data_IF_307350229406
#
_entry.id   IF_307350229406
#
_cell.length_a   1.000
_cell.length_b   1.000
_cell.length_c   1.000
_cell.angle_alpha   90.00
_cell.angle_beta   90.00
_cell.angle_gamma   90.00
#
_symmetry.space_group_name_H-M   'P 1'
#
loop_
_entity.id
_entity.type
_entity.pdbx_description
1 polymer ?
#
# COMPACT_ATOMS: atom_id res chain seq x y z
N UNK A 1 -35.33 -75.65 8.02
CA UNK A 1 -35.92 -74.76 8.25
C UNK A 1 -35.84 -74.36 9.99
N UNK A 2 -35.43 -73.42 11.06
CA UNK A 2 -35.72 -72.97 12.15
C UNK A 2 -36.23 -73.86 13.58
N UNK A 3 -34.97 -73.71 13.98
CA UNK A 3 -35.26 -74.37 15.71
C UNK A 3 -34.63 -73.76 16.84
N UNK A 4 -35.00 -72.16 17.70
CA UNK A 4 -34.42 -71.78 18.54
C UNK A 4 -34.06 -72.20 19.91
N UNK A 5 -32.96 -72.02 20.27
CA UNK A 5 -33.25 -72.41 21.85
C UNK A 5 -31.95 -71.60 22.54
N UNK A 6 -32.23 -70.49 23.29
CA UNK A 6 -32.27 -70.43 24.99
C UNK A 6 -31.02 -70.04 25.42
N UNK A 7 -30.61 -69.29 26.15
CA UNK A 7 -30.14 -69.23 27.15
C UNK A 7 -28.76 -70.02 28.36
N UNK A 8 -27.63 -68.88 28.73
CA UNK A 8 -27.22 -68.97 29.59
C UNK A 8 -25.67 -69.81 30.20
N UNK A 9 -24.80 -68.89 30.30
CA UNK A 9 -23.54 -69.21 31.16
C UNK A 9 -22.62 -70.16 31.07
N UNK A 10 -21.35 -70.03 31.01
CA UNK A 10 -20.14 -70.63 31.24
C UNK A 10 -19.35 -69.40 31.02
N UNK A 11 -18.88 -69.05 32.39
CA UNK A 11 -17.75 -68.56 32.91
C UNK A 11 -15.96 -69.40 32.62
N UNK A 12 -15.51 -68.87 31.66
CA UNK A 12 -13.83 -69.21 32.01
C UNK A 12 -13.04 -68.11 31.71
N UNK A 13 -12.84 -68.04 32.65
CA UNK A 13 -11.27 -67.64 33.17
C UNK A 13 -10.17 -67.47 32.24
N UNK A 14 -9.73 -66.93 31.89
CA UNK A 14 -8.20 -66.90 31.21
C UNK A 14 -7.14 -65.90 31.33
N UNK A 15 -6.93 -66.02 32.05
CA UNK A 15 -6.11 -64.81 32.72
C UNK A 15 -4.74 -65.09 31.68
N UNK A 16 -4.37 -63.97 31.49
CA UNK A 16 -3.11 -64.56 30.34
C UNK A 16 -2.75 -63.15 29.33
N UNK A 17 -1.58 -62.48 30.44
CA UNK A 17 -0.62 -61.22 29.57
C UNK A 17 -1.26 -60.34 28.56
N UNK A 18 -1.86 -59.06 28.88
CA UNK A 18 -2.16 -58.30 28.55
C UNK A 18 -0.74 -57.30 28.67
N UNK A 19 0.42 -57.49 27.63
CA UNK A 19 1.59 -56.23 27.63
C UNK A 19 1.07 -55.20 27.25
N UNK A 20 1.28 -54.11 28.63
CA UNK A 20 0.93 -52.69 28.41
C UNK A 20 1.83 -52.50 27.44
N UNK A 21 1.40 -52.39 26.04
CA UNK A 21 1.96 -51.60 24.67
C UNK A 21 1.58 -50.31 24.89
N UNK A 22 2.22 -49.04 25.68
CA UNK A 22 1.63 -48.02 25.91
C UNK A 22 1.65 -47.53 24.31
N UNK A 23 0.24 -46.83 24.02
CA UNK A 23 0.01 -46.37 23.02
C UNK A 23 0.42 -45.36 23.11
N UNK A 24 1.62 -44.93 23.04
CA UNK A 24 2.32 -43.75 22.47
C UNK A 24 1.86 -42.94 21.53
N UNK A 25 0.30 -42.13 21.64
CA UNK A 25 0.07 -41.44 20.61
C UNK A 25 0.82 -40.47 20.43
N UNK A 26 1.81 -41.08 19.46
CA UNK A 26 3.16 -39.87 18.34
C UNK A 26 2.20 -38.89 18.17
N UNK A 27 2.09 -38.09 18.79
CA UNK A 27 1.45 -36.54 18.17
C UNK A 27 2.10 -36.21 16.89
N UNK A 28 1.20 -36.23 16.06
CA UNK A 28 1.29 -36.16 14.47
C UNK A 28 2.10 -34.58 14.73
N UNK A 29 2.97 -34.33 14.60
CA UNK A 29 3.70 -33.19 13.72
C UNK A 29 2.46 -32.18 13.37
N UNK A 30 2.23 -31.37 13.61
CA UNK A 30 1.41 -30.54 12.41
C UNK A 30 2.21 -30.44 11.07
N UNK A 31 1.45 -30.48 9.97
CA UNK A 31 2.17 -30.09 9.09
C UNK A 31 3.03 -29.43 8.72
N UNK A 32 4.32 -29.11 7.90
CA UNK A 32 5.05 -28.00 7.36
C UNK A 32 4.01 -27.12 6.99
N UNK A 33 4.62 -25.65 7.12
CA UNK A 33 3.84 -24.43 6.65
C UNK A 33 3.20 -24.47 5.56
N UNK A 34 4.62 -24.62 4.64
CA UNK A 34 4.45 -25.04 3.36
C UNK A 34 3.33 -25.85 2.61
N UNK A 35 3.22 -27.00 3.75
CA UNK A 35 2.11 -28.11 2.87
C UNK A 35 0.69 -27.67 3.25
N UNK A 36 0.30 -26.44 4.22
CA UNK A 36 -0.91 -26.09 4.96
C UNK A 36 -0.61 -25.06 3.78
N UNK A 37 -0.59 -24.50 3.72
CA UNK A 37 -0.42 -22.97 2.40
C UNK A 37 -1.17 -23.78 1.47
N UNK A 38 -0.41 -24.89 0.48
CA UNK A 38 -0.59 -25.78 -0.81
C UNK A 38 -1.75 -26.40 -0.41
N UNK A 39 -2.31 -26.57 0.52
CA UNK A 39 -3.58 -27.30 0.63
C UNK A 39 -4.69 -26.29 0.75
N UNK A 40 -4.52 -24.99 0.51
CA UNK A 40 -5.53 -24.37 0.17
C UNK A 40 -6.25 -24.58 -1.25
N UNK A 41 -7.65 -24.97 -1.35
CA UNK A 41 -8.21 -24.77 -2.71
C UNK A 41 -7.43 -23.11 -3.72
N UNK A 42 -6.93 -23.23 -5.09
CA UNK A 42 -6.23 -22.79 -5.63
C UNK A 42 -4.98 -21.96 -5.13
N UNK A 43 -4.39 -22.70 -4.10
CA UNK A 43 -2.93 -21.65 -3.64
C UNK A 43 -2.08 -22.67 -4.61
N UNK A 44 -0.95 -21.83 -4.78
CA UNK A 44 -0.07 -22.44 -5.96
C UNK A 44 1.63 -21.67 -5.60
N UNK A 45 2.88 -22.81 -5.51
CA UNK A 45 4.16 -21.98 -5.01
C UNK A 45 4.93 -21.55 -6.03
N UNK A 46 5.10 -20.55 -6.55
CA UNK A 46 5.90 -19.50 -7.26
C UNK A 46 7.57 -19.55 -6.79
N UNK A 47 7.63 -19.68 -5.20
CA UNK A 47 9.18 -20.12 -5.05
C UNK A 47 8.73 -19.31 -3.68
N UNK A 48 9.93 -20.50 -2.75
CA UNK A 48 10.36 -20.13 -1.53
C UNK A 48 11.81 -19.53 -1.15
N UNK A 49 12.09 -18.90 -0.41
CA UNK A 49 12.78 -18.07 -0.28
C UNK A 49 13.79 -18.34 1.35
N UNK A 50 14.83 -18.55 1.37
CA UNK A 50 15.07 -18.78 2.91
C UNK A 50 15.22 -17.74 3.62
N UNK A 51 14.95 -17.20 4.85
CA UNK A 51 15.73 -15.82 5.73
C UNK A 51 15.85 -16.70 7.27
N UNK A 52 17.31 -16.23 8.13
CA UNK A 52 16.92 -16.47 9.17
C UNK A 52 16.01 -16.11 9.95
N UNK A 53 15.27 -17.06 10.77
CA UNK A 53 14.20 -16.72 11.22
C UNK A 53 12.94 -16.51 11.11
N UNK A 54 12.58 -16.54 9.70
CA UNK A 54 11.55 -16.90 9.13
C UNK A 54 11.61 -17.59 7.73
N UNK A 55 10.41 -18.13 7.28
CA UNK A 55 10.11 -18.70 5.67
C UNK A 55 9.41 -17.50 5.00
N UNK A 56 10.03 -17.36 3.65
CA UNK A 56 9.03 -16.61 2.88
C UNK A 56 8.87 -17.30 1.57
N UNK A 57 7.59 -17.21 1.33
CA UNK A 57 7.20 -17.76 0.24
C UNK A 57 6.41 -16.97 -0.61
N UNK A 58 6.54 -16.88 -2.38
CA UNK A 58 5.71 -16.02 -2.88
C UNK A 58 4.97 -17.49 -3.61
N UNK A 59 3.43 -17.01 -4.00
CA UNK A 59 2.44 -18.02 -4.14
C UNK A 59 1.35 -16.62 -5.54
N UNK A 60 0.99 -17.91 -5.89
CA UNK A 60 -0.07 -17.61 -6.77
C UNK A 60 -1.53 -18.01 -5.96
N UNK A 61 -2.43 -17.17 -5.74
CA UNK A 61 -3.93 -17.56 -5.21
C UNK A 61 -4.71 -17.67 -6.59
N UNK A 62 -5.75 -18.30 -6.68
CA UNK A 62 -6.92 -18.29 -7.45
C UNK A 62 -7.80 -17.21 -7.33
N UNK A 63 -8.14 -16.05 -7.77
CA UNK A 63 -8.80 -15.52 -7.60
C UNK A 63 -10.25 -15.10 -8.48
N UNK A 64 -11.21 -15.00 -8.45
CA UNK A 64 -12.60 -14.63 -9.36
C UNK A 64 -12.17 -13.28 -9.93
N UNK A 65 -12.53 -13.03 -11.51
CA UNK A 65 -12.50 -11.95 -12.01
C UNK A 65 -13.49 -10.72 -11.50
N UNK A 66 -14.75 -11.53 -11.51
CA UNK A 66 -15.59 -10.75 -11.03
C UNK A 66 -16.56 -11.18 -9.56
N UNK A 67 -16.12 -10.83 -8.15
CA UNK A 67 -16.29 -11.33 -7.08
C UNK A 67 -18.04 -11.32 -6.95
N UNK A 68 -18.80 -10.44 -7.78
CA UNK A 68 -20.14 -10.45 -8.10
C UNK A 68 -20.84 -11.84 -8.86
N UNK A 69 -19.91 -12.32 -9.69
CA UNK A 69 -20.49 -13.67 -10.33
C UNK A 69 -18.77 -14.33 -10.65
N UNK A 70 -18.55 -15.16 -9.94
CA UNK A 70 -17.31 -16.10 -9.20
C UNK A 70 -17.46 -16.93 -10.65
N UNK A 71 -18.16 -17.51 -10.82
CA UNK A 71 -18.02 -18.11 -12.36
C UNK A 71 -17.83 -17.95 -13.50
N UNK A 72 -17.54 -16.43 -13.95
CA UNK A 72 -17.11 -15.84 -15.25
C UNK A 72 -15.74 -15.88 -15.04
N UNK A 73 -15.13 -16.63 -14.60
CA UNK A 73 -13.68 -17.17 -14.93
C UNK A 73 -13.00 -16.74 -13.75
N UNK A 74 -11.54 -16.77 -13.97
CA UNK A 74 -10.44 -16.66 -12.58
C UNK A 74 -9.29 -15.90 -13.18
N UNK A 75 -8.05 -15.58 -12.33
CA UNK A 75 -7.14 -15.34 -12.88
C UNK A 75 -5.73 -15.35 -11.02
N UNK A 76 -4.98 -15.20 -11.66
CA UNK A 76 -3.25 -15.52 -10.79
C UNK A 76 -3.49 -14.37 -10.38
N UNK A 77 -3.85 -14.23 -8.87
CA UNK A 77 -3.38 -13.51 -7.83
C UNK A 77 -1.86 -13.10 -7.07
N UNK A 78 -1.41 -13.00 -7.36
CA UNK A 78 0.22 -12.79 -6.43
C UNK A 78 -0.18 -12.24 -4.86
N UNK A 79 0.68 -13.15 -4.07
CA UNK A 79 1.07 -13.17 -2.56
C UNK A 79 1.87 -13.24 -2.06
N UNK A 80 2.57 -12.82 -1.21
CA UNK A 80 3.86 -13.52 -0.50
C UNK A 80 3.36 -13.35 0.77
N UNK A 81 4.14 -14.38 1.61
CA UNK A 81 3.84 -15.09 3.33
C UNK A 81 5.68 -14.93 3.65
N UNK A 82 5.51 -13.61 4.54
CA UNK A 82 6.36 -13.87 5.30
C UNK A 82 6.28 -14.31 6.40
N UNK A 83 6.28 -16.14 7.11
CA UNK A 83 5.65 -17.07 7.76
C UNK A 83 6.97 -16.21 9.03
N UNK A 84 6.11 -16.51 10.39
CA UNK A 84 7.57 -16.61 11.79
C UNK A 84 7.21 -18.05 12.54
N UNK A 85 5.41 -17.93 12.88
CA UNK A 85 4.82 -18.96 13.65
C UNK A 85 3.54 -18.63 13.55
N UNK A 86 2.77 -19.80 13.63
CA UNK A 86 1.23 -19.78 13.69
C UNK A 86 0.62 -19.29 15.10
N UNK A 87 0.92 -19.01 16.41
CA UNK A 87 0.76 -18.55 17.49
C UNK A 87 0.82 -17.23 17.31
N UNK A 88 1.35 -16.80 16.43
CA UNK A 88 1.24 -15.15 16.23
C UNK A 88 0.47 -14.37 15.54
N UNK A 89 0.38 -13.51 15.96
CA UNK A 89 -0.69 -12.64 14.89
C UNK A 89 -0.39 -11.89 13.45
N UNK A 90 -0.98 -11.76 12.17
CA UNK A 90 -0.28 -11.55 10.97
C UNK A 90 -0.96 -10.35 10.74
N UNK A 91 -0.03 -9.72 10.13
CA UNK A 91 0.03 -8.21 9.40
C UNK A 91 -0.66 -8.70 8.14
N UNK A 92 -1.66 -7.97 7.91
CA UNK A 92 -1.69 -8.00 6.34
C UNK A 92 -1.31 -6.82 5.36
N UNK A 93 -0.32 -6.82 4.69
CA UNK A 93 -0.30 -5.22 3.76
C UNK A 93 -0.80 -6.15 2.62
N UNK A 94 -2.28 -4.76 2.56
CA UNK A 94 -2.66 -4.43 1.71
C UNK A 94 -2.37 -3.57 0.34
N UNK A 95 -1.59 -3.67 -0.39
CA UNK A 95 -0.60 -3.09 -1.43
C UNK A 95 -1.86 -2.43 -2.42
N UNK A 96 -1.25 -1.14 -2.67
CA UNK A 96 -1.90 -0.36 -3.77
C UNK A 96 -1.50 -0.80 -5.32
N UNK A 97 -0.62 -1.23 -5.58
CA UNK A 97 0.17 -1.59 -6.53
C UNK A 97 0.71 -3.05 -7.21
N UNK A 98 2.24 -3.11 -7.58
CA UNK A 98 2.92 -4.66 -7.37
C UNK A 98 3.33 -4.91 -6.51
N UNK A 99 3.59 -6.24 -5.54
CA UNK A 99 4.17 -6.56 -4.66
C UNK A 99 6.19 -6.99 -4.80
N UNK A 100 6.50 -7.03 -3.88
CA UNK A 100 7.80 -6.96 -4.00
C UNK A 100 8.22 -8.33 -3.20
N UNK A 101 8.74 -9.28 -4.31
CA UNK A 101 8.91 -10.38 -4.35
C UNK A 101 10.05 -10.72 -3.63
N UNK A 102 10.61 -9.49 -2.63
CA UNK A 102 12.14 -9.44 -2.29
C UNK A 102 11.42 -9.87 -0.13
N UNK A 103 12.04 -10.43 0.66
CA UNK A 103 11.89 -10.43 2.03
C UNK A 103 11.77 -9.00 2.63
N UNK A 104 10.24 -8.50 2.97
CA UNK A 104 10.55 -7.45 3.91
C UNK A 104 9.85 -7.44 4.93
N UNK A 105 10.03 -6.57 5.67
CA UNK A 105 8.72 -6.15 7.21
C UNK A 105 7.95 -4.71 6.89
N UNK A 106 6.94 -4.32 7.22
CA UNK A 106 6.40 -3.79 7.42
C UNK A 106 6.34 -3.30 8.88
N UNK A 107 6.14 -1.73 9.10
CA UNK A 107 6.48 -1.33 10.80
C UNK A 107 5.54 -2.27 11.75
N UNK A 108 3.75 -2.36 11.59
CA UNK A 108 2.80 -3.10 12.18
C UNK A 108 3.63 -4.50 12.32
N UNK A 109 4.11 -5.01 11.47
CA UNK A 109 4.87 -6.88 11.77
C UNK A 109 6.36 -6.71 12.46
N UNK A 110 7.03 -5.46 12.37
CA UNK A 110 7.75 -4.99 13.34
C UNK A 110 7.82 -4.85 15.01
N UNK A 111 6.63 -3.92 14.91
CA UNK A 111 5.70 -4.07 16.60
C UNK A 111 5.42 -5.00 17.07
N UNK A 112 4.66 -6.26 16.29
CA UNK A 112 3.68 -7.44 16.78
C UNK A 112 5.10 -8.60 17.02
N UNK A 113 5.95 -8.33 16.40
CA UNK A 113 6.88 -9.56 16.07
C UNK A 113 6.28 -10.81 15.57
N UNK A 114 5.37 -10.37 14.11
CA UNK A 114 4.32 -11.20 13.68
C UNK A 114 4.85 -11.73 12.68
N UNK A 115 3.71 -12.86 11.86
CA UNK A 115 3.94 -12.81 10.11
C UNK A 115 3.12 -11.73 9.54
N UNK A 116 3.41 -12.01 8.12
CA UNK A 116 2.95 -10.71 7.08
C UNK A 116 2.68 -11.53 6.32
N UNK A 117 1.34 -11.28 5.72
CA UNK A 117 1.11 -11.37 4.02
C UNK A 117 0.84 -10.45 3.20
N UNK A 118 1.74 -10.25 2.45
CA UNK A 118 1.62 -9.47 1.49
C UNK A 118 0.41 -9.39 -0.08
N UNK A 119 0.01 -8.45 -0.97
CA UNK A 119 -1.39 -9.22 -1.72
C UNK A 119 -1.01 -7.95 -2.23
N UNK A 120 -0.72 -8.62 -3.90
CA UNK A 120 -0.65 -7.67 -5.33
C UNK A 120 -2.02 -7.42 -5.64
N UNK A 121 -1.96 -5.73 -5.94
CA UNK A 121 -3.47 -5.36 -6.51
C UNK A 121 -3.61 -5.61 -7.62
N UNK A 122 -5.71 -6.30 -7.60
CA UNK A 122 -5.83 -6.91 -9.44
C UNK A 122 -5.01 -5.54 -10.29
N UNK A 123 -4.56 -6.44 -11.39
CA UNK A 123 -4.56 -5.15 -12.67
C UNK A 123 -2.54 -5.14 -12.95
N UNK A 124 -2.27 -5.04 -11.68
CA UNK A 124 -0.89 -5.30 -11.80
C UNK A 124 -0.55 -6.44 -11.96
N UNK A 125 0.54 -6.11 -13.23
CA UNK A 125 1.00 -7.46 -13.93
C UNK A 125 2.00 -8.60 -12.90
N UNK A 126 2.12 -9.46 -12.59
CA UNK A 126 1.36 -10.71 -13.31
C UNK A 126 -0.25 -11.25 -12.81
N UNK A 127 -1.05 -9.77 -11.62
CA UNK A 127 -2.13 -10.30 -11.30
C UNK A 127 -3.03 -9.52 -11.85
N UNK A 128 -3.05 -9.89 -12.92
CA UNK A 128 -4.10 -9.46 -14.36
C UNK A 128 -4.89 -10.32 -14.81
N UNK A 129 -6.08 -10.12 -14.82
CA UNK A 129 -7.44 -10.83 -15.61
C UNK A 129 -7.11 -10.96 -17.11
N UNK A 130 -7.01 -12.22 -18.01
CA UNK A 130 -6.87 -11.85 -19.24
C UNK A 130 -8.11 -13.09 -19.98
N UNK A 131 -8.73 -11.71 -21.09
CA UNK A 131 -8.42 -10.76 -21.04
C UNK A 131 -8.85 -9.60 -20.22
N UNK A 132 -8.33 -7.93 -19.78
CA UNK A 132 -8.38 -7.59 -19.24
C UNK A 132 -9.83 -6.10 -19.29
N UNK A 133 -10.89 -7.20 -18.44
CA UNK A 133 -11.79 -6.00 -18.38
C UNK A 133 -11.77 -5.13 -17.02
N UNK A 134 -11.49 -4.04 -17.76
CA UNK A 134 -10.95 -2.65 -16.46
C UNK A 134 -12.62 -1.95 -15.96
N UNK A 135 -13.71 -3.06 -16.23
CA UNK A 135 -14.97 -2.36 -15.20
C UNK A 135 -14.66 -3.13 -14.23
N UNK A 136 -13.78 -4.59 -13.83
CA UNK A 136 -13.36 -5.07 -12.81
C UNK A 136 -12.24 -4.59 -11.96
N UNK A 137 -11.88 -3.36 -12.14
CA UNK A 137 -10.68 -2.79 -11.52
C UNK A 137 -11.45 -1.66 -10.88
N UNK A 138 -11.98 -2.02 -9.38
CA UNK A 138 -13.08 -1.51 -9.11
C UNK A 138 -12.59 -1.60 -6.56
N UNK A 139 -12.95 -0.43 -6.25
CA UNK A 139 -12.66 -0.55 -4.75
C UNK A 139 -12.53 -2.04 -4.31
N UNK A 140 -14.06 -2.39 -4.71
CA UNK A 140 -15.72 -3.54 -3.70
C UNK A 140 -14.79 -4.87 -4.15
N UNK A 141 -14.01 -4.72 -5.72
CA UNK A 141 -13.54 -6.25 -5.97
C UNK A 141 -11.85 -6.35 -5.60
N UNK A 142 -11.43 -4.75 -5.11
CA UNK A 142 -9.77 -5.62 -4.47
C UNK A 142 -10.49 -5.71 -3.30
N UNK A 143 -11.13 -5.41 -2.02
CA UNK A 143 -11.57 -5.70 -0.95
C UNK A 143 -12.14 -6.72 -1.02
N UNK A 144 -12.47 -7.03 -1.95
CA UNK A 144 -13.64 -8.72 -1.75
C UNK A 144 -12.01 -9.86 -2.52
N UNK A 145 -10.54 -9.16 -2.87
CA UNK A 145 -9.91 -10.25 -2.83
C UNK A 145 -9.32 -10.50 -1.71
N UNK A 146 -9.10 -9.08 -0.83
CA UNK A 146 -8.67 -9.18 0.46
C UNK A 146 -9.03 -10.56 1.40
N UNK A 147 -10.44 -10.38 1.61
CA UNK A 147 -11.41 -10.71 2.11
C UNK A 147 -11.20 -12.18 1.65
N UNK A 148 -11.27 -12.97 0.28
CA UNK A 148 -10.55 -14.10 0.63
C UNK A 148 -9.58 -15.05 0.75
N UNK A 149 -8.58 -13.97 0.60
CA UNK A 149 -7.11 -14.80 1.26
C UNK A 149 -7.50 -14.70 2.69
N UNK A 150 -7.62 -13.58 3.31
CA UNK A 150 -7.95 -13.55 4.76
C UNK A 150 -8.35 -14.43 5.41
N UNK A 151 -10.35 -15.23 4.94
CA UNK A 151 -10.32 -16.20 4.59
C UNK A 151 -9.78 -17.57 4.99
N UNK A 152 -8.91 -17.73 3.33
CA UNK A 152 -8.22 -19.02 2.79
C UNK A 152 -7.18 -19.33 4.20
N UNK A 153 -6.86 -17.85 4.34
CA UNK A 153 -5.14 -18.27 5.20
C UNK A 153 -5.93 -18.02 6.90
N UNK A 154 -6.47 -17.55 7.51
CA UNK A 154 -7.53 -17.09 8.83
C UNK A 154 -7.42 -19.06 9.53
N UNK A 155 -7.63 -20.20 8.80
CA UNK A 155 -7.48 -21.09 9.33
C UNK A 155 -5.68 -21.91 10.02
N UNK A 156 -5.30 -20.89 8.81
CA UNK A 156 -3.74 -21.70 9.57
C UNK A 156 -3.11 -20.91 10.21
N UNK A 157 -3.66 -18.96 10.59
CA UNK A 157 -2.93 -18.22 11.29
C UNK A 157 -4.58 -17.69 12.00
N UNK A 158 -4.57 -18.62 13.16
CA UNK A 158 -5.79 -18.12 14.17
C UNK A 158 -6.02 -17.00 14.31
N UNK A 159 -4.95 -16.50 15.29
CA UNK A 159 -4.24 -15.48 16.04
C UNK A 159 -4.98 -13.87 15.27
N UNK A 160 -4.85 -13.03 15.96
CA UNK A 160 -5.50 -11.72 15.95
C UNK A 160 -4.59 -11.33 13.91
N UNK A 161 -5.15 -10.27 13.39
CA UNK A 161 -4.91 -9.64 11.90
C UNK A 161 -4.91 -8.43 11.94
N UNK A 162 -3.95 -7.59 11.51
CA UNK A 162 -3.97 -6.23 11.25
C UNK A 162 -3.39 -5.89 9.95
N UNK A 163 -4.65 -5.45 9.26
CA UNK A 163 -4.54 -4.39 8.20
C UNK A 163 -3.15 -3.40 7.91
N UNK A 164 -2.39 -2.99 7.04
CA UNK A 164 -1.54 -2.32 6.89
C UNK A 164 -1.25 -2.13 4.90
N UNK A 165 -0.97 -0.49 5.17
CA UNK A 165 -0.63 -0.01 3.71
C UNK A 165 -0.27 0.93 3.73
N UNK A 166 0.57 1.75 2.95
CA UNK A 166 1.15 3.18 2.68
C UNK A 166 0.60 3.64 1.37
N UNK A 167 0.33 5.18 1.68
CA UNK A 167 -0.30 5.68 0.64
C UNK A 167 -1.30 4.95 -0.05
N UNK A 168 -1.65 4.68 -1.39
CA UNK A 168 -2.96 4.24 -2.04
C UNK A 168 -3.06 2.51 -0.99
N UNK A 169 -1.63 1.79 -0.75
CA UNK A 169 -1.88 0.39 -0.11
C UNK A 169 -2.82 1.22 1.54
N UNK A 170 -2.43 2.17 1.61
CA UNK A 170 -2.92 2.92 3.02
C UNK A 170 -4.48 3.08 2.53
N UNK A 171 -5.00 3.57 1.51
CA UNK A 171 -6.10 3.56 1.06
C UNK A 171 -6.72 2.25 1.26
N UNK A 172 -6.22 1.30 0.23
CA UNK A 172 -6.86 0.19 0.52
C UNK A 172 -7.00 -0.77 1.64
N UNK A 173 -6.34 -0.53 2.62
CA UNK A 173 -6.40 -0.89 4.10
C UNK A 173 -7.87 -0.38 4.74
N UNK A 174 -7.81 0.86 4.40
CA UNK A 174 -9.43 1.42 4.90
C UNK A 174 -10.48 0.99 4.13
N UNK A 175 -10.10 0.62 2.57
CA UNK A 175 -11.73 0.27 1.62
C UNK A 175 -11.74 -1.41 2.21
N UNK A 176 -10.86 -1.82 2.79
CA UNK A 176 -10.64 -3.44 3.09
C UNK A 176 -12.07 -3.44 3.88
N UNK A 177 -11.61 -2.97 5.45
CA UNK A 177 -11.99 -2.74 6.64
C UNK A 177 -13.18 -1.91 6.15
N UNK A 178 -13.77 -1.21 5.56
CA UNK A 178 -15.01 -0.66 5.26
C UNK A 178 -15.99 -1.81 4.84
N UNK A 179 -15.60 -2.91 4.00
CA UNK A 179 -16.47 -3.11 2.71
C UNK A 179 -16.15 -5.04 4.32
N UNK A 180 -15.30 -5.12 4.72
CA UNK A 180 -15.07 -6.56 5.60
C UNK A 180 -15.02 -6.32 7.42
N UNK A 181 -15.49 -5.31 7.80
CA UNK A 181 -15.13 -4.74 9.16
C UNK A 181 -15.05 -6.00 10.46
N UNK A 182 -14.97 -6.67 9.79
CA UNK A 182 -14.83 -8.21 10.78
C UNK A 182 -14.08 -9.13 10.53
N UNK A 183 -12.99 -8.95 9.47
CA UNK A 183 -11.97 -9.62 9.14
C UNK A 183 -10.56 -9.43 9.82
N UNK A 184 -10.18 -7.49 10.22
CA UNK A 184 -9.40 -7.14 10.83
C UNK A 184 -9.45 -6.72 12.59
N UNK A 185 -8.58 -7.14 13.15
CA UNK A 185 -8.61 -6.69 14.39
C UNK A 185 -8.06 -5.28 14.70
N UNK A 186 -7.41 -4.63 14.01
CA UNK A 186 -7.08 -3.74 13.74
C UNK A 186 -6.43 -3.11 12.23
N UNK A 187 -6.47 -1.42 11.90
CA UNK A 187 -5.57 -1.05 10.70
C UNK A 187 -4.45 -0.06 11.19
N UNK A 188 -3.61 0.27 10.40
CA UNK A 188 -2.44 0.86 10.58
C UNK A 188 -2.45 1.85 9.02
N UNK A 189 -2.94 2.61 8.86
CA UNK A 189 -2.88 3.28 7.18
C UNK A 189 -1.73 4.49 7.07
N UNK A 190 -0.76 4.28 6.67
CA UNK A 190 0.15 5.07 6.64
C UNK A 190 0.36 6.30 5.53
N UNK A 191 -0.09 7.56 5.37
CA UNK A 191 0.05 8.63 4.67
C UNK A 191 -1.08 8.42 2.84
N UNK A 192 -2.67 7.92 3.76
CA UNK A 192 -3.26 7.50 3.07
C UNK A 192 -4.23 8.76 2.69
N UNK A 193 -4.41 9.21 1.30
CA UNK A 193 -4.75 9.90 0.70
C UNK A 193 -6.48 9.77 0.83
N UNK A 194 -7.15 10.83 0.97
CA UNK A 194 -8.84 10.79 0.97
C UNK A 194 -9.64 12.02 0.26
N UNK A 195 -9.30 12.02 -1.29
CA UNK A 195 -10.58 12.70 -2.07
C UNK A 195 -11.73 12.60 -2.03
N UNK A 196 -12.44 12.60 -0.97
CA UNK A 196 -13.97 12.94 -1.13
C UNK A 196 -14.70 13.56 -1.90
N UNK A 197 -14.22 14.80 -2.66
CA UNK A 197 -14.84 15.89 -3.74
C UNK A 197 -13.84 16.09 -4.93
N UNK A 198 -13.76 15.81 -5.56
CA UNK A 198 -12.65 15.72 -6.50
C UNK A 198 -12.25 17.21 -7.10
N UNK A 199 -13.34 17.88 -6.78
CA UNK A 199 -13.28 19.12 -7.77
C UNK A 199 -12.99 20.40 -6.77
N UNK A 200 -12.66 20.30 -4.82
CA UNK A 200 -12.27 20.89 -4.27
C UNK A 200 -10.73 20.63 -4.03
N UNK A 201 -9.75 20.67 -4.38
CA UNK A 201 -8.55 20.25 -4.12
C UNK A 201 -7.61 22.03 -3.34
N UNK A 202 -8.73 23.09 -3.13
CA UNK A 202 -8.17 24.22 -2.24
C UNK A 202 -6.77 23.39 -0.77
N UNK A 203 -7.07 22.57 -0.32
CA UNK A 203 -6.46 21.63 0.74
C UNK A 203 -4.65 21.49 0.26
N UNK A 204 -4.46 21.25 -0.65
CA UNK A 204 -3.29 21.51 -1.72
C UNK A 204 -2.39 22.97 -1.74
N UNK A 205 -3.08 23.49 -2.26
CA UNK A 205 -3.06 24.94 -2.75
C UNK A 205 -2.06 25.57 -1.18
N UNK A 206 -3.20 25.45 0.11
CA UNK A 206 -2.88 25.71 1.31
C UNK A 206 -1.48 25.03 1.58
N UNK A 207 -1.27 23.94 1.35
CA UNK A 207 -0.38 23.28 1.60
C UNK A 207 1.07 23.60 1.07
N UNK A 208 0.87 23.93 0.12
CA UNK A 208 2.11 24.41 -0.86
C UNK A 208 2.19 25.80 -0.78
N UNK A 209 1.85 26.95 -0.65
CA UNK A 209 1.75 27.71 0.46
C UNK A 209 3.02 27.96 1.81
N UNK A 210 2.52 27.36 2.57
CA UNK A 210 2.84 26.87 3.65
C UNK A 210 3.96 25.76 3.73
N UNK A 211 4.25 25.18 3.52
CA UNK A 211 5.22 23.85 3.65
C UNK A 211 6.53 24.20 4.05
N UNK A 212 7.65 23.98 4.28
CA UNK A 212 9.01 24.33 5.07
C UNK A 212 8.94 25.78 5.11
N UNK A 213 10.08 26.26 4.95
CA UNK A 213 10.72 27.38 4.94
C UNK A 213 10.32 28.49 3.41
N UNK A 214 10.19 29.69 3.56
CA UNK A 214 9.89 30.17 2.47
C UNK A 214 10.73 30.51 1.48
N UNK A 215 12.59 30.45 1.97
CA UNK A 215 13.43 30.03 0.94
C UNK A 215 13.60 28.46 0.26
N UNK A 216 13.03 28.12 0.72
CA UNK A 216 12.80 26.63 0.04
C UNK A 216 11.96 26.27 -0.91
N UNK A 217 10.54 27.01 -0.62
CA UNK A 217 9.58 26.81 -1.58
C UNK A 217 10.08 27.74 -2.59
N UNK A 218 10.81 29.29 -2.41
CA UNK A 218 11.15 30.32 -3.87
C UNK A 218 12.23 29.56 -4.58
N UNK A 219 13.02 28.38 -4.10
CA UNK A 219 13.73 27.62 -4.72
C UNK A 219 13.42 26.78 -5.63
N UNK A 220 12.51 25.92 -5.20
CA UNK A 220 11.30 25.40 -5.62
C UNK A 220 10.34 25.28 -6.66
N UNK A 221 10.63 26.53 -6.64
CA UNK A 221 8.91 27.69 -7.27
C UNK A 221 9.93 27.89 -8.66
N UNK A 222 11.93 28.82 -8.24
CA UNK A 222 12.48 29.37 -9.41
C UNK A 222 12.75 28.34 -10.27
N UNK A 223 12.96 27.19 -10.07
CA UNK A 223 13.83 25.90 -10.70
C UNK A 223 12.44 25.65 -11.71
N UNK A 224 11.31 25.15 -10.82
CA UNK A 224 10.03 24.76 -12.08
C UNK A 224 9.72 25.94 -13.39
N UNK A 225 9.91 26.92 -12.66
CA UNK A 225 9.27 28.26 -13.83
C UNK A 225 10.35 28.07 -14.84
N UNK A 226 11.65 28.23 -14.53
CA UNK A 226 13.24 28.43 -15.46
C UNK A 226 12.73 27.32 -16.21
N UNK A 227 12.68 26.27 -16.10
CA UNK A 227 12.48 24.74 -16.52
C UNK A 227 11.27 25.34 -17.70
N UNK A 228 10.23 25.73 -17.53
CA UNK A 228 9.33 26.01 -18.49
C UNK A 228 10.04 27.17 -19.56
N UNK A 229 10.27 27.91 -18.57
CA UNK A 229 11.18 29.51 -19.34
C UNK A 229 12.31 28.43 -20.54
N UNK A 230 12.81 27.73 -20.04
CA UNK A 230 13.82 27.00 -21.12
C UNK A 230 13.37 25.97 -21.55
N UNK A 231 11.97 26.15 -22.28
CA UNK A 231 11.39 24.99 -22.58
C UNK A 231 12.11 24.05 -23.91
N UNK A 232 12.70 24.96 -24.95
CA UNK A 232 13.06 24.93 -25.90
C UNK A 232 14.04 24.42 -25.84
N UNK A 233 15.49 24.70 -25.40
CA UNK A 233 16.37 24.02 -25.06
C UNK A 233 16.07 22.21 -24.51
N UNK A 234 15.38 22.41 -23.31
CA UNK A 234 15.35 21.32 -22.46
C UNK A 234 14.50 20.18 -23.11
N UNK A 235 13.11 20.76 -23.85
CA UNK A 235 12.71 19.66 -24.96
C UNK A 235 13.52 18.99 -25.95
N UNK A 236 14.35 19.83 -26.82
CA UNK A 236 15.67 19.03 -27.38
C UNK A 236 16.39 17.87 -26.34
N UNK A 237 16.52 18.32 -25.00
CA UNK A 237 17.72 17.27 -24.11
C UNK A 237 16.54 16.06 -24.05
N UNK A 238 14.74 16.50 -23.98
CA UNK A 238 13.85 15.41 -23.85
C UNK A 238 14.36 14.39 -24.77
N UNK A 239 14.31 15.02 -25.54
CA UNK A 239 13.82 13.93 -27.17
C UNK A 239 15.13 13.11 -27.66
N UNK A 240 15.97 13.85 -27.30
CA UNK A 240 17.39 13.33 -27.50
C UNK A 240 17.12 11.63 -26.28
N UNK A 241 17.14 12.50 -24.81
CA UNK A 241 17.04 11.25 -23.98
C UNK A 241 15.85 10.39 -24.19
N UNK A 242 14.91 10.62 -24.83
CA UNK A 242 13.37 9.38 -25.25
C UNK A 242 14.12 8.57 -26.28
N UNK A 243 15.06 9.07 -27.45
CA UNK A 243 15.63 8.31 -28.62
C UNK A 243 16.51 7.40 -28.04
N UNK A 244 16.99 8.04 -27.19
CA UNK A 244 18.26 6.96 -26.66
C UNK A 244 18.09 5.75 -25.44
N UNK A 245 16.83 5.87 -25.08
CA UNK A 245 16.06 4.67 -24.24
C UNK A 245 14.74 4.23 -24.81
N UNK A 246 14.44 4.34 -25.81
CA UNK A 246 13.53 4.24 -27.19
C UNK A 246 12.02 4.76 -25.89
N UNK A 247 12.02 5.94 -25.37
CA UNK A 247 10.46 6.20 -24.77
C UNK A 247 9.39 6.57 -25.67
N UNK A 248 8.15 6.78 -25.43
CA UNK A 248 7.43 7.44 -26.54
C UNK A 248 6.27 8.17 -25.84
N UNK A 249 5.22 8.84 -26.55
CA UNK A 249 4.44 9.39 -25.69
C UNK A 249 2.95 9.65 -26.34
N UNK A 250 2.85 8.45 -26.56
CA UNK A 250 1.25 8.56 -27.42
C UNK A 250 0.12 8.46 -26.45
N UNK A 251 0.06 8.00 -24.85
CA UNK A 251 -0.54 7.83 -24.22
C UNK A 251 -1.08 9.53 -23.82
N UNK A 252 -0.34 10.01 -23.10
CA UNK A 252 0.18 11.17 -22.52
C UNK A 252 -0.41 12.62 -23.92
N UNK A 253 -0.41 12.33 -25.06
CA UNK A 253 -0.51 13.08 -26.28
C UNK A 253 0.56 14.08 -26.97
N UNK A 254 2.22 13.69 -26.73
CA UNK A 254 3.04 14.45 -26.88
C UNK A 254 4.25 14.08 -26.20
N UNK A 255 5.57 15.14 -26.34
CA UNK A 255 6.61 15.00 -25.86
C UNK A 255 6.17 16.79 -24.76
N UNK A 256 6.18 17.80 -25.57
CA UNK A 256 5.53 18.88 -24.69
C UNK A 256 4.63 18.95 -23.79
N UNK A 257 3.99 18.15 -23.84
CA UNK A 257 2.93 18.11 -22.62
C UNK A 257 3.28 16.84 -21.69
N UNK A 258 4.23 16.09 -22.18
CA UNK A 258 5.11 15.32 -20.90
C UNK A 258 5.84 15.70 -20.33
N UNK A 259 6.46 16.49 -21.24
CA UNK A 259 7.58 17.67 -20.23
C UNK A 259 6.89 18.88 -19.48
N UNK A 260 5.72 19.01 -20.05
CA UNK A 260 5.09 20.35 -19.20
C UNK A 260 4.73 19.55 -17.60
N UNK A 261 4.16 17.90 -18.09
CA UNK A 261 3.84 17.13 -16.28
C UNK A 261 4.71 17.38 -15.83
N UNK A 262 6.19 16.69 -16.21
CA UNK A 262 7.00 15.97 -15.56
C UNK A 262 7.44 17.27 -14.43
N UNK A 263 7.68 18.82 -15.43
CA UNK A 263 8.14 20.16 -14.40
C UNK A 263 6.78 20.32 -13.68
N UNK A 264 5.53 20.38 -13.96
CA UNK A 264 4.82 20.78 -12.71
C UNK A 264 4.72 20.07 -12.12
N UNK A 265 5.11 18.58 -11.57
CA UNK A 265 4.96 17.76 -10.55
C UNK A 265 6.46 17.59 -9.24
N UNK A 266 7.68 18.72 -10.05
CA UNK A 266 8.13 19.28 -9.48
C UNK A 266 8.68 19.69 -8.11
N UNK A 267 7.60 20.71 -7.58
CA UNK A 267 7.46 20.94 -6.67
C UNK A 267 6.65 19.47 -5.58
N UNK A 268 5.69 19.16 -6.09
CA UNK A 268 5.05 18.43 -5.53
C UNK A 268 6.19 17.02 -5.15
N UNK A 269 6.72 16.57 -6.07
CA UNK A 269 7.51 15.70 -5.84
C UNK A 269 9.31 15.75 -4.73
N UNK A 270 9.33 16.73 -5.00
CA UNK A 270 10.23 17.19 -3.42
C UNK A 270 9.72 16.80 -2.07
N UNK A 271 8.60 17.62 -1.88
CA UNK A 271 7.49 17.64 -0.70
C UNK A 271 7.74 16.13 -0.58
N UNK A 272 7.05 15.22 -1.73
CA UNK A 272 6.41 13.91 -1.05
C UNK A 272 7.50 12.88 -1.39
N UNK A 273 8.90 13.40 -1.59
CA UNK A 273 10.16 12.27 -1.33
C UNK A 273 11.55 12.81 -0.67
N UNK A 274 11.36 14.13 -0.33
CA UNK A 274 12.78 14.69 0.22
C UNK A 274 12.10 15.39 1.18
N UNK A 275 13.37 15.81 1.96
CA UNK A 275 13.20 16.56 3.35
C UNK A 275 13.52 17.97 3.36
N UNK A 276 13.15 18.49 4.15
CA UNK A 276 13.66 20.45 4.51
C UNK A 276 15.09 20.28 4.31
N UNK A 277 15.67 19.39 4.80
CA UNK A 277 17.33 19.68 4.77
C UNK A 277 18.08 19.17 3.16
N UNK A 278 17.09 18.61 2.59
CA UNK A 278 18.06 18.32 1.25
C UNK A 278 17.42 19.64 0.12
N UNK A 279 16.78 20.50 0.45
CA UNK A 279 17.22 22.00 0.04
C UNK A 279 18.06 22.47 -0.63
N UNK A 280 18.82 22.33 0.07
CA UNK A 280 20.39 22.81 0.21
C UNK A 280 21.05 22.07 -1.81
N UNK A 281 20.39 21.12 -2.03
CA UNK A 281 20.45 20.30 -3.21
C UNK A 281 19.86 21.28 -4.62
N UNK A 282 18.63 22.43 -4.37
CA UNK A 282 18.04 22.69 -5.18
C UNK A 282 19.01 23.93 -5.51
N UNK A 283 19.19 24.32 -6.92
CA UNK A 283 19.51 25.44 -6.98
C UNK A 283 18.96 26.88 -6.43
N UNK A 284 20.20 27.14 -5.82
CA UNK A 284 19.93 28.38 -5.42
C UNK A 284 19.65 29.79 -6.22
N UNK A 285 20.14 29.96 -7.30
CA UNK A 285 19.53 31.01 -8.02
C UNK A 285 19.42 29.98 -9.51
N UNK A 286 18.15 29.82 -9.77
CA UNK A 286 17.58 28.85 -11.00
C UNK A 286 18.06 30.31 -12.20
N UNK A 287 17.81 31.00 -12.41
CA UNK A 287 18.57 32.13 -13.56
C UNK A 287 19.70 31.98 -13.91
N UNK A 288 20.51 31.75 -13.22
CA UNK A 288 21.76 31.83 -13.59
C UNK A 288 22.11 30.15 -13.30
N UNK A 289 21.54 29.60 -13.21
CA UNK A 289 22.02 27.98 -13.41
C UNK A 289 22.49 27.71 -15.15
N UNK A 290 23.03 26.55 -15.00
CA UNK A 290 23.13 26.03 -16.66
C UNK A 290 21.65 24.75 -16.46
N UNK A 291 21.26 24.89 -17.87
CA UNK A 291 20.28 24.10 -18.20
C UNK A 291 20.60 22.10 -18.55
N UNK A 292 21.77 21.92 -17.65
CA UNK A 292 22.38 20.57 -17.31
C UNK A 292 21.67 20.87 -15.61
N UNK A 293 22.11 21.56 -14.90
CA UNK A 293 21.86 21.82 -13.21
C UNK A 293 20.32 22.06 -13.27
N UNK A 294 19.56 22.49 -14.06
CA UNK A 294 18.00 22.51 -14.09
C UNK A 294 16.95 21.38 -14.78
N UNK A 295 17.70 20.80 -15.55
CA UNK A 295 17.67 19.28 -16.24
C UNK A 295 17.88 18.04 -15.16
N UNK A 296 18.91 17.84 -14.47
CA UNK A 296 19.23 17.30 -13.70
C UNK A 296 18.55 17.46 -12.25
N UNK A 297 18.31 18.51 -11.80
CA UNK A 297 17.09 18.80 -10.60
C UNK A 297 15.59 17.91 -10.42
N UNK A 298 15.24 18.41 -11.86
CA UNK A 298 13.96 18.30 -12.32
C UNK A 298 14.01 16.43 -12.48
N UNK A 299 15.05 15.96 -13.11
CA UNK A 299 14.79 14.67 -13.58
C UNK A 299 15.17 13.97 -11.69
N UNK A 300 16.07 14.32 -11.17
CA UNK A 300 16.33 13.66 -9.75
C UNK A 300 14.58 13.75 -8.79
N UNK A 301 14.44 14.92 -9.11
CA UNK A 301 12.68 14.66 -8.22
C UNK A 301 11.90 14.16 -8.85
N UNK A 302 11.24 14.94 -10.11
CA UNK A 302 9.89 14.18 -10.80
C UNK A 302 10.19 13.19 -11.94
N UNK A 303 11.57 12.90 -12.14
CA UNK A 303 11.77 12.31 -13.52
C UNK A 303 11.11 12.37 -14.72
N UNK A 304 12.32 12.32 -15.63
CA UNK A 304 11.70 12.44 -17.35
C UNK A 304 11.51 11.06 -17.60
N UNK A 305 11.11 9.82 -17.13
CA UNK A 305 10.54 8.80 -17.87
C UNK A 305 9.09 9.06 -17.18
N UNK A 306 8.66 9.35 -16.11
CA UNK A 306 7.08 9.14 -15.45
C UNK A 306 6.29 9.19 -16.68
N UNK A 307 5.91 10.15 -17.19
CA UNK A 307 4.96 10.36 -18.64
C UNK A 307 5.19 9.81 -20.21
N UNK A 308 6.38 8.91 -19.76
CA UNK A 308 6.50 8.03 -20.93
C UNK A 308 5.23 6.74 -21.50
N UNK A 309 5.04 6.64 -22.34
CA UNK A 309 3.99 5.23 -22.54
C UNK A 309 4.74 3.80 -21.67
N UNK A 310 5.98 3.98 -21.16
CA UNK A 310 6.76 2.78 -20.42
C UNK A 310 6.34 3.27 -19.00
N UNK A 311 6.90 4.25 -18.58
CA UNK A 311 6.77 5.04 -17.11
C UNK A 311 5.03 4.27 -17.56
N UNK A 312 3.98 5.26 -18.04
CA UNK A 312 2.75 4.67 -17.61
C UNK A 312 1.91 3.13 -17.57
N UNK A 313 2.68 2.88 -18.69
CA UNK A 313 2.00 1.56 -18.81
C UNK A 313 2.34 0.35 -17.68
N UNK A 314 2.96 0.50 -16.44
CA UNK A 314 2.71 -0.05 -14.89
C UNK A 314 1.92 0.47 -14.11
N UNK A 315 1.80 1.85 -14.17
CA UNK A 315 0.75 2.79 -13.23
C UNK A 315 -0.49 2.45 -14.03
N UNK A 316 -0.96 2.30 -14.89
CA UNK A 316 -2.29 2.50 -15.79
C UNK A 316 -3.00 2.06 -14.93
N UNK A 317 -3.38 0.34 -14.12
CA UNK A 317 -4.35 0.49 -13.33
C UNK A 317 -4.39 1.55 -12.25
N UNK A 318 -3.37 2.21 -11.79
CA UNK A 318 -3.47 3.23 -10.57
C UNK A 318 -4.18 4.53 -11.59
N UNK A 319 -3.61 5.33 -12.12
CA UNK A 319 -4.33 6.19 -13.18
C UNK A 319 -5.90 5.51 -13.60
N UNK A 320 -6.20 4.59 -14.15
CA UNK A 320 -7.47 4.21 -14.46
C UNK A 320 -8.23 4.55 -13.12
N UNK A 321 -8.08 3.89 -11.97
CA UNK A 321 -8.62 3.88 -10.43
C UNK A 321 -8.99 5.54 -9.85
N UNK A 322 -7.66 6.08 -9.64
CA UNK A 322 -7.68 7.43 -9.43
C UNK A 322 -8.63 8.17 -10.40
N UNK A 323 -8.94 8.35 -11.77
CA UNK A 323 -9.94 8.67 -12.62
C UNK A 323 -11.50 8.21 -13.06
N UNK A 324 -11.85 6.85 -12.18
CA UNK A 324 -12.98 6.27 -11.81
C UNK A 324 -13.69 6.24 -10.70
N UNK A 325 -12.59 5.84 -9.39
CA UNK A 325 -13.13 6.00 -7.94
C UNK A 325 -12.27 6.92 -7.39
N UNK A 326 -11.14 6.79 -6.97
CA UNK A 326 -10.35 7.68 -6.11
C UNK A 326 -10.32 8.89 -6.27
N UNK A 327 -10.54 9.58 -7.46
CA UNK A 327 -9.66 10.83 -7.82
C UNK A 327 -8.74 11.14 -7.81
N UNK A 328 -8.35 12.61 -7.57
CA UNK A 328 -6.87 12.77 -8.03
C UNK A 328 -6.54 14.47 -7.78
N UNK A 329 -5.28 15.05 -7.54
CA UNK A 329 -5.68 16.18 -6.81
C UNK A 329 -5.60 17.21 -8.10
N UNK A 330 -6.32 18.35 -8.46
CA UNK A 330 -5.57 19.74 -9.30
C UNK A 330 -5.03 20.80 -8.10
N UNK A 331 -3.77 21.39 -9.14
CA UNK A 331 -3.01 21.72 -7.90
C UNK A 331 -3.01 23.51 -9.11
N UNK A 332 -2.94 24.40 -8.48
CA UNK A 332 -2.24 25.71 -8.80
C UNK A 332 -1.42 26.29 -9.10
N UNK A 333 -0.66 27.06 -9.97
CA UNK A 333 0.80 27.38 -9.67
C UNK A 333 0.51 29.03 -9.99
N UNK A 334 0.70 30.00 -9.27
CA UNK A 334 0.60 31.09 -8.87
C UNK A 334 1.71 31.94 -8.92
N UNK A 335 3.12 31.44 -9.07
CA UNK A 335 4.28 31.94 -9.13
C UNK A 335 4.49 31.38 -10.93
N UNK A 336 4.30 30.88 -11.38
CA UNK A 336 4.21 30.71 -13.06
C UNK A 336 3.49 31.64 -13.88
N UNK A 337 3.95 32.04 -14.73
CA UNK A 337 2.90 32.90 -15.75
C UNK A 337 2.16 31.96 -16.26
N UNK A 338 1.15 32.33 -16.56
CA UNK A 338 0.42 31.92 -17.48
C UNK A 338 0.65 31.55 -18.57
N UNK A 339 1.21 32.04 -19.33
CA UNK A 339 1.72 32.06 -20.87
C UNK A 339 2.52 30.82 -21.29
N UNK A 340 3.38 30.59 -20.11
CA UNK A 340 4.34 29.14 -20.17
C UNK A 340 3.78 27.71 -19.36
N UNK A 341 2.57 28.09 -19.06
CA UNK A 341 1.92 26.64 -18.95
C UNK A 341 0.96 27.04 -20.09
N UNK A 342 0.58 25.48 -21.26
CA UNK A 342 0.07 25.09 -22.35
C UNK A 342 -1.09 24.36 -21.62
N UNK A 343 -0.61 23.41 -21.24
CA UNK A 343 -1.30 22.10 -21.01
C UNK A 343 -2.12 22.36 -19.47
N UNK A 344 -1.45 22.82 -18.39
CA UNK A 344 -1.84 22.73 -17.27
C UNK A 344 -2.08 21.61 -16.26
N UNK A 345 -2.29 21.25 -15.18
CA UNK A 345 -1.73 20.06 -14.13
C UNK A 345 -2.95 19.16 -15.10
N UNK A 346 -2.39 18.05 -15.27
CA UNK A 346 -2.55 17.32 -15.93
C UNK A 346 -3.57 16.17 -15.12
N UNK A 347 -4.90 15.97 -15.69
CA UNK A 347 -5.46 15.19 -14.73
C UNK A 347 -5.42 13.21 -15.45
N UNK A 348 -6.00 12.23 -14.47
CA UNK A 348 -5.94 10.65 -14.31
C UNK A 348 -5.60 10.18 -16.20
N UNK A 349 -7.09 10.72 -16.69
CA UNK A 349 -7.70 10.41 -17.76
C UNK A 349 -6.43 10.74 -19.10
N UNK A 350 -5.25 11.51 -18.90
CA UNK A 350 -4.36 11.76 -19.73
C UNK A 350 -2.69 10.98 -19.47
N UNK A 351 -3.31 9.91 -18.59
CA UNK A 351 -2.56 9.01 -18.40
C UNK A 351 -3.15 7.43 -18.69
N UNK A 352 -3.71 6.85 -19.03
CA UNK A 352 -4.50 6.09 -19.65
C UNK A 352 -5.10 5.87 -20.52
N UNK A 353 -4.61 4.68 -21.95
CA UNK A 353 -4.88 5.02 -22.91
C UNK A 353 -6.32 4.71 -23.70
N UNK A 354 -6.67 5.35 -24.51
CA UNK A 354 -8.27 5.97 -25.27
C UNK A 354 -8.60 4.90 -24.90
N UNK A 355 -8.09 3.49 -25.61
CA UNK A 355 -8.90 1.78 -25.95
C UNK A 355 -9.41 1.64 -24.44
N UNK A 356 -8.89 2.05 -23.31
CA UNK A 356 -9.54 1.97 -22.00
C UNK A 356 -10.94 2.85 -21.55
N UNK A 357 -11.94 2.99 -21.93
CA UNK A 357 -12.90 3.51 -21.18
C UNK A 357 -12.91 4.08 -19.70
N UNK A 358 -13.11 5.31 -19.13
CA UNK A 358 -13.30 5.55 -17.95
C UNK A 358 -14.56 6.70 -17.78
N UNK A 359 -15.52 6.27 -16.36
CA UNK A 359 -16.45 6.54 -16.00
C UNK A 359 -16.25 7.13 -14.52
N UNK A 360 -16.17 8.56 -13.97
CA UNK A 360 -15.76 8.53 -12.55
C UNK A 360 -17.26 8.48 -11.83
N UNK A 361 -16.98 7.73 -10.58
CA UNK A 361 -18.08 7.81 -9.62
C UNK A 361 -17.90 8.63 -8.67
N UNK A 362 -18.58 9.62 -8.32
CA UNK A 362 -18.68 10.71 -7.64
C UNK A 362 -18.52 10.26 -6.16
N UNK A 363 -19.41 9.59 -5.89
CA UNK A 363 -19.64 8.90 -4.70
C UNK A 363 -19.08 7.97 -3.68
N UNK A 364 -18.15 7.38 -4.36
CA UNK A 364 -17.23 5.90 -4.23
C UNK A 364 -16.21 6.27 -2.68
N UNK A 365 -15.36 7.85 -3.04
CA UNK A 365 -14.75 8.37 -1.62
C UNK A 365 -15.58 8.67 -1.00
N UNK A 366 -16.71 9.40 -0.82
CA UNK A 366 -17.52 9.76 0.06
C UNK A 366 -18.05 9.01 0.91
N UNK A 367 -18.88 7.50 0.43
CA UNK A 367 -19.06 6.45 0.92
C UNK A 367 -17.98 5.89 2.12
N UNK A 368 -17.13 6.00 1.38
CA UNK A 368 -15.70 5.50 2.30
C UNK A 368 -15.76 6.66 3.63
N UNK A 369 -15.46 7.54 2.96
CA UNK A 369 -15.20 8.42 4.14
C UNK A 369 -16.13 8.34 5.38
N UNK A 370 -17.52 8.68 5.24
CA UNK A 370 -18.49 8.83 5.34
C UNK A 370 -18.59 7.60 6.68
N UNK A 371 -17.84 6.14 6.50
CA UNK A 371 -17.79 5.06 7.26
C UNK A 371 -17.07 5.49 8.17
N UNK A 372 -16.03 6.15 7.88
CA UNK A 372 -14.63 5.82 8.74
C UNK A 372 -15.14 6.83 9.58
N UNK A 373 -15.83 8.05 9.37
CA UNK A 373 -16.47 8.98 10.46
C UNK A 373 -17.11 8.24 11.22
N UNK A 374 -18.32 7.41 10.82
CA UNK A 374 -19.07 6.92 11.70
C UNK A 374 -19.16 5.22 12.38
N UNK A 375 -18.25 4.82 12.05
CA UNK A 375 -18.26 3.25 12.23
C UNK A 375 -16.67 3.00 12.22
N UNK A 376 -15.50 3.56 11.99
CA UNK A 376 -14.17 3.52 12.23
C UNK A 376 -14.16 2.77 13.50
N UNK A 377 -13.23 1.81 13.82
CA UNK A 377 -12.70 1.00 15.15
C UNK A 377 -11.31 0.66 14.75
N UNK A 378 -10.58 0.51 15.99
CA UNK A 378 -9.51 0.16 16.02
C UNK A 378 -8.43 0.78 14.69
N UNK A 379 -8.60 2.17 13.74
CA UNK A 379 -8.03 2.56 12.80
C UNK A 379 -7.13 3.07 13.67
N UNK A 380 -5.85 3.08 13.10
CA UNK A 380 -4.57 4.33 13.13
C UNK A 380 -4.32 4.96 11.57
N UNK A 381 -4.34 6.05 11.70
CA UNK A 381 -3.48 6.86 10.60
C UNK A 381 -2.92 8.04 10.95
N UNK A 382 -1.64 7.56 10.22
CA UNK A 382 -0.38 8.43 10.31
C UNK A 382 -0.03 8.81 9.13
N UNK A 383 0.08 10.20 9.10
CA UNK A 383 0.54 11.72 7.84
C UNK A 383 1.69 12.17 8.26
N UNK A 384 3.00 12.47 6.86
CA UNK A 384 3.79 13.36 7.48
C UNK A 384 3.18 14.92 7.36
N UNK A 385 4.45 15.42 8.16
CA UNK A 385 3.88 16.90 8.11
C UNK A 385 3.95 17.61 6.85
N UNK A 386 4.91 17.25 6.13
CA UNK A 386 5.54 17.88 4.75
C UNK A 386 5.28 17.06 3.83
N UNK A 387 4.28 15.81 4.10
CA UNK A 387 3.20 15.10 2.62
C UNK A 387 2.34 15.82 2.30
N UNK A 388 2.38 16.19 0.70
CA UNK A 388 1.56 16.61 -0.12
C UNK A 388 0.19 15.71 0.67
N UNK A 389 -0.19 14.75 0.30
CA UNK A 389 -1.37 14.16 0.12
C UNK A 389 -1.95 13.61 1.62
N UNK A 390 -1.04 14.48 2.87
CA UNK A 390 -1.56 14.50 3.96
C UNK A 390 -2.55 15.86 3.85
N UNK A 391 -2.85 16.80 2.82
CA UNK A 391 -3.76 17.99 2.82
C UNK A 391 -4.86 17.14 3.37
N UNK A 392 -5.14 16.39 2.16
CA UNK A 392 -6.95 15.60 2.07
C UNK A 392 -6.68 14.20 2.95
N UNK A 393 -6.46 14.14 4.11
CA UNK A 393 -6.66 13.23 5.10
C UNK A 393 -8.05 12.86 5.64
N UNK A 394 -8.06 10.93 5.83
CA UNK A 394 -8.85 10.43 6.26
C UNK A 394 -9.41 11.43 7.56
N UNK A 395 -10.68 11.56 8.28
CA UNK A 395 -11.08 12.41 9.43
C UNK A 395 -12.02 11.63 10.21
N UNK A 396 -11.74 11.16 11.37
CA UNK A 396 -12.41 10.52 12.01
C UNK A 396 -13.80 11.00 12.51
N UNK A 397 -14.99 10.86 13.30
CA UNK A 397 -15.74 11.63 13.60
C UNK A 397 -16.73 11.03 15.02
N UNK A 398 -17.83 11.27 14.95
CA UNK A 398 -18.57 11.13 16.60
C UNK A 398 -18.87 9.58 16.43
N UNK A 399 -18.52 8.75 15.50
CA UNK A 399 -19.15 7.71 15.53
C UNK A 399 -17.70 6.48 15.55
N UNK A 400 -16.87 6.80 15.31
CA UNK A 400 -15.29 6.42 15.52
C UNK A 400 -14.91 6.33 16.89
N UNK A 401 -14.11 5.38 17.06
CA UNK A 401 -13.97 4.47 18.15
C UNK A 401 -12.78 3.82 18.44
N UNK A 402 -11.63 3.85 19.78
CA UNK A 402 -10.10 3.54 19.84
C UNK A 402 -9.83 3.48 18.16
N UNK A 403 -9.92 5.08 17.79
CA UNK A 403 -9.38 4.97 16.28
C UNK A 403 -8.69 6.67 16.01
N UNK A 404 -7.48 6.75 15.79
CA UNK A 404 -6.62 8.09 15.96
C UNK A 404 -6.12 8.12 14.14
N UNK A 405 -5.67 9.90 14.48
CA UNK A 405 -5.17 10.15 13.29
C UNK A 405 -3.73 10.89 14.03
N UNK A 406 -2.86 10.87 13.24
CA UNK A 406 -1.44 11.68 14.21
C UNK A 406 -0.38 12.27 12.75
N UNK A 407 0.40 13.06 13.05
CA UNK A 407 1.21 13.51 12.03
C UNK A 407 2.56 13.75 12.68
N UNK A 408 3.52 13.24 11.54
CA UNK A 408 4.85 13.13 12.18
C UNK A 408 5.41 14.34 11.82
N UNK A 409 6.11 15.27 12.63
CA UNK A 409 6.91 16.16 12.44
C UNK A 409 8.01 16.12 11.58
N UNK A 410 8.02 17.14 10.67
CA UNK A 410 8.90 17.02 9.48
C UNK A 410 8.93 16.16 8.57
N UNK A 411 8.09 14.95 9.05
CA UNK A 411 8.37 13.97 7.82
C UNK A 411 7.60 14.45 6.71
N UNK A 412 7.67 13.41 5.47
CA UNK A 412 7.02 13.24 3.99
C UNK A 412 6.41 11.70 3.97
N UNK A 413 6.13 11.44 2.95
CA UNK A 413 5.69 10.44 2.08
C UNK A 413 5.92 8.92 2.80
N UNK A 414 7.37 9.37 3.99
CA UNK A 414 8.15 7.66 4.74
C UNK A 414 7.14 8.34 5.88
N UNK A 415 5.97 8.93 6.19
CA UNK A 415 5.81 9.04 7.35
C UNK A 415 5.32 7.60 8.27
N UNK A 416 5.80 7.55 9.56
CA UNK A 416 5.70 6.14 9.94
C UNK A 416 5.30 5.98 11.29
N UNK A 417 5.23 5.60 12.09
CA UNK A 417 4.87 5.31 14.11
C UNK A 417 6.23 6.01 14.47
N UNK A 418 7.23 5.28 14.05
CA UNK A 418 8.20 5.79 14.94
C UNK A 418 8.79 7.68 14.59
N UNK A 419 8.38 8.03 13.26
CA UNK A 419 8.57 9.49 13.46
C UNK A 419 7.41 10.17 13.88
N UNK A 420 6.32 9.79 15.43
CA UNK A 420 5.49 10.30 15.92
C UNK A 420 6.58 11.03 17.10
N UNK A 421 5.73 12.33 17.18
CA UNK A 421 6.29 12.84 18.64
C UNK A 421 5.95 11.77 19.86
N UNK A 422 6.86 11.73 21.00
CA UNK A 422 7.11 10.55 21.97
C UNK A 422 6.15 10.23 22.15
N UNK A 423 4.35 10.45 22.67
CA UNK A 423 3.63 10.32 23.50
C UNK A 423 2.76 9.51 22.71
N UNK A 424 2.31 10.31 21.44
CA UNK A 424 1.86 9.60 19.91
C UNK A 424 2.45 8.10 20.10
N UNK A 425 3.67 8.52 19.74
CA UNK A 425 4.41 6.59 19.21
C UNK A 425 3.91 5.97 20.27
N UNK A 426 4.22 6.56 21.28
CA UNK A 426 4.16 5.29 22.78
C UNK A 426 2.37 4.81 22.01
N UNK A 427 1.30 5.55 22.54
CA UNK A 427 0.18 5.29 22.24
C UNK A 427 0.23 4.37 21.43
N UNK A 428 0.01 4.78 19.86
CA UNK A 428 0.45 4.25 18.27
C UNK A 428 0.56 3.01 18.91
N UNK A 429 2.07 2.45 19.38
CA UNK A 429 2.80 1.34 19.18
C UNK A 429 1.72 0.48 20.55
N UNK A 430 1.40 1.02 21.84
CA UNK A 430 0.54 0.11 22.46
C UNK A 430 -0.82 0.04 21.77
N UNK A 431 -1.38 0.69 20.82
CA UNK A 431 -2.99 0.16 20.73
C UNK A 431 -2.34 -0.98 19.03
N UNK A 432 -1.37 -0.69 18.56
CA UNK A 432 -1.14 -1.68 17.70
C UNK A 432 -0.76 -3.24 18.71
N UNK A 433 -0.17 -3.43 19.14
CA UNK A 433 0.18 -3.97 20.22
C UNK A 433 -1.19 -5.26 20.88
N UNK A 434 -2.03 -3.87 21.32
CA UNK A 434 -3.29 -4.35 22.16
C UNK A 434 -3.84 -5.21 20.89
N UNK A 435 -4.19 -4.22 19.86
CA UNK A 435 -5.28 -4.84 18.43
C UNK A 435 -4.40 -5.90 18.52
N UNK A 436 -3.65 -6.56 18.38
CA UNK A 436 -2.98 -7.95 17.89
C UNK A 436 -2.82 -8.90 18.45
N UNK A 437 -3.42 -8.70 19.80
CA UNK A 437 -3.67 -9.34 21.38
C UNK A 437 -2.01 -9.84 21.96
N UNK A 438 -1.13 -9.04 21.47
CA UNK A 438 0.62 -9.37 22.03
C UNK A 438 0.73 -8.07 22.48
N UNK A 439 -0.01 -7.19 23.48
CA UNK A 439 0.52 -5.85 24.26
C UNK A 439 1.15 -6.95 25.85
N UNK A 440 2.03 -6.45 26.06
CA UNK A 440 2.38 -7.08 27.32
C UNK A 440 2.04 -6.43 28.93
N UNK A 441 1.95 -7.08 29.57
CA UNK A 441 0.99 -6.45 30.96
C UNK A 441 1.73 -5.34 31.23
N UNK A 442 3.14 -4.98 31.36
CA UNK A 442 3.75 -3.25 31.65
C UNK A 442 2.84 -2.20 30.48
N UNK A 443 2.65 -2.92 29.72
CA UNK A 443 2.12 -1.83 28.30
C UNK A 443 0.71 -1.79 28.93
N UNK A 444 -0.33 -2.51 28.68
CA UNK A 444 -1.39 -2.49 29.51
C UNK A 444 -1.31 -1.85 30.80
N UNK A 445 -0.35 -1.60 31.49
CA UNK A 445 -0.59 -0.80 32.51
C UNK A 445 -0.04 0.57 32.54
N UNK A 446 0.72 0.93 31.51
CA UNK A 446 1.14 2.11 31.15
C UNK A 446 1.97 1.99 29.50
N UNK A 447 1.09 2.65 28.73
CA UNK A 447 1.13 2.95 27.20
C UNK A 447 2.53 3.61 26.77
N UNK A 448 3.33 4.15 27.64
CA UNK A 448 4.65 4.25 27.89
C UNK A 448 5.30 3.92 27.32
N UNK A 449 5.44 2.69 27.96
CA UNK A 449 6.35 1.54 27.94
C UNK A 449 6.69 0.81 26.81
N UNK A 450 5.48 1.22 26.06
CA UNK A 450 5.55 0.65 24.32
C UNK A 450 6.82 0.51 23.80
N UNK A 451 7.21 -0.57 23.15
CA UNK A 451 8.15 -0.96 22.21
C UNK A 451 7.75 -1.92 20.92
N UNK A 452 8.49 -1.84 19.80
CA UNK A 452 8.51 -2.91 19.03
C UNK A 452 8.81 -4.26 19.55
N UNK A 453 7.83 -5.08 19.45
CA UNK A 453 8.35 -6.71 20.11
C UNK A 453 10.07 -7.15 19.18
N UNK A 454 9.89 -7.05 18.00
CA UNK A 454 10.96 -7.38 16.82
C UNK A 454 11.92 -6.29 17.35
N UNK A 455 13.46 -7.04 17.02
CA UNK A 455 14.31 -6.19 16.70
C UNK A 455 14.57 -6.09 15.52
N UNK A 456 15.16 -4.87 15.48
CA UNK A 456 15.68 -4.21 13.85
C UNK A 456 16.50 -4.95 13.31
N UNK A 457 16.00 -5.30 11.93
CA UNK A 457 16.91 -6.26 11.23
C UNK A 457 17.26 -5.10 9.78
N UNK A 458 18.66 -5.50 9.78
CA UNK A 458 18.67 -4.43 8.79
C UNK A 458 18.60 -4.74 6.94
N UNK A 459 18.56 -5.96 7.26
CA UNK A 459 18.21 -6.74 5.96
C UNK A 459 16.67 -6.68 5.87
N UNK A 460 15.69 -7.23 6.80
CA UNK A 460 14.74 -6.99 6.27
C UNK A 460 13.44 -5.49 6.44
N UNK A 461 14.04 -4.95 7.26
CA UNK A 461 13.53 -3.96 7.44
C UNK A 461 14.22 -2.84 6.76
N UNK A 462 14.63 -2.85 5.94
CA UNK A 462 15.43 -1.88 4.82
C UNK A 462 13.96 -1.05 4.35
N UNK A 463 14.17 -0.14 4.90
CA UNK A 463 13.01 1.07 3.94
C UNK A 463 13.70 1.55 2.85
N UNK A 464 13.48 0.54 2.16
CA UNK A 464 12.72 1.39 0.66
C UNK A 464 11.78 2.34 1.54
N UNK A 465 11.92 3.39 1.06
CA UNK A 465 10.61 4.22 1.76
C UNK A 465 9.88 3.96 -0.24
N UNK A 466 8.64 3.41 -0.40
CA UNK A 466 8.26 3.66 -1.57
C UNK A 466 8.58 4.64 -2.22
N UNK A 467 9.45 4.85 -2.86
CA UNK A 467 10.07 4.56 -4.08
C UNK A 467 10.08 3.45 -4.81
N UNK A 468 8.78 3.44 -4.45
CA UNK A 468 8.37 2.43 -5.98
C UNK A 468 8.79 2.78 -7.33
N UNK A 469 9.94 2.77 -7.87
CA UNK A 469 10.95 3.63 -8.38
C UNK A 469 10.02 5.43 -8.66
N UNK A 470 9.78 5.68 -7.51
CA UNK A 470 8.49 7.11 -7.63
C UNK A 470 8.20 6.17 -8.68
N UNK A 471 6.78 6.82 -8.17
CA UNK A 471 6.18 7.85 -9.02
C UNK A 471 7.03 8.99 -9.47
N UNK A 472 7.78 8.38 -10.36
CA UNK A 472 8.05 9.28 -11.68
C UNK A 472 7.02 9.57 -11.98
N UNK A 473 5.99 10.29 -11.64
CA UNK A 473 4.48 10.66 -11.77
C UNK A 473 4.03 9.47 -12.75
#
# INVERSE_FOLDING_TARGET
MRKALRWLLALTVFIGTLSTAGAATAAQSEPDIKDRLLAIPGMSLVQEKPYPGYRYFVLNFTQPVDHRHPSKGTFQQRITVLHKDTSRPTVFYTGGYNVSTTPSRREPTQIVDGNQVSLEYRFFTPSRPAPADWSKLDIWQAASDQHRVYQALKPIYSANWLATGGSKGGMTATYFERFYPSDMDGVVAYVAPNDVVNKEDSAYDRFFAGVGTKECRDRLNAVQREALVRREPLEKRYAQYAADNGYTFDTIGGLDKAYEAVVLDYVWGFWQYSLLKDCGTIPADAATATDDAIWDSVDAISGFSAYTDQGLETYTPYYYQAGTQLGAPTIHFPYIEKKLIRYGYQPPRNFVPRSIPMRFQPDAMRDVDTWVRQHARHMLFVYGENDPWGSERFRLGAGSRDSYVFTAPGMNHGANVAGLVPDQKALATARILEWAGVAPAAVKADPSAARPLARHDARLDVRDVEREPALRP
#
